data_IF_704885579627
#
_entry.id   IF_704885579627
#
_cell.length_a   1.000
_cell.length_b   1.000
_cell.length_c   1.000
_cell.angle_alpha   90.00
_cell.angle_beta   90.00
_cell.angle_gamma   90.00
#
_symmetry.space_group_name_H-M   'P 1'
#
loop_
_entity.id
_entity.type
_entity.pdbx_description
1 polymer ?
#
# COMPACT_ATOMS: atom_id res chain seq x y z
N UNK A 1 5.31 2.23 -29.98
CA UNK A 1 4.06 1.87 -29.37
C UNK A 1 3.73 2.71 -28.61
N UNK A 2 2.03 3.12 -28.28
CA UNK A 2 1.25 3.44 -26.91
C UNK A 2 0.86 2.15 -26.29
N UNK A 3 1.21 2.69 -25.08
CA UNK A 3 0.72 1.68 -23.74
C UNK A 3 0.22 2.12 -23.27
N UNK A 4 -1.00 1.54 -22.17
CA UNK A 4 -1.50 2.23 -21.00
C UNK A 4 -1.17 1.08 -19.93
N UNK A 5 -1.37 2.09 -18.73
CA UNK A 5 -0.90 1.15 -17.62
C UNK A 5 -2.28 1.31 -16.68
N UNK A 6 -2.89 0.82 -15.69
CA UNK A 6 -4.18 0.85 -14.95
C UNK A 6 -4.13 0.23 -13.74
N UNK A 7 -3.88 0.84 -12.50
CA UNK A 7 -4.35 0.09 -11.37
C UNK A 7 -5.25 0.96 -10.17
N UNK A 8 -5.87 -0.59 -9.57
CA UNK A 8 -7.34 -0.69 -9.31
C UNK A 8 -7.00 -0.72 -7.57
N UNK A 9 -7.61 -0.22 -6.57
CA UNK A 9 -7.55 -0.84 -5.14
C UNK A 9 -8.85 -1.67 -4.43
N UNK A 10 -9.63 -1.40 -5.23
CA UNK A 10 -11.02 -2.19 -5.07
C UNK A 10 -11.72 -2.36 -6.47
N UNK A 11 -12.83 -3.29 -6.31
CA UNK A 11 -13.27 -3.90 -7.53
C UNK A 11 -14.70 -3.13 -7.84
N UNK A 12 -14.39 -2.99 -9.26
CA UNK A 12 -15.41 -2.75 -10.28
C UNK A 12 -15.27 -1.23 -10.74
N UNK A 13 -16.04 -0.07 -10.05
CA UNK A 13 -16.31 1.21 -10.40
C UNK A 13 -15.00 2.44 -10.78
N UNK A 14 -13.55 1.95 -10.54
CA UNK A 14 -12.77 2.89 -10.96
C UNK A 14 -12.06 2.14 -11.55
N UNK A 15 -12.00 0.80 -12.79
CA UNK A 15 -11.18 0.31 -13.49
C UNK A 15 -11.60 1.11 -14.82
N UNK A 16 -12.86 0.42 -14.89
CA UNK A 16 -14.01 1.08 -16.15
C UNK A 16 -14.03 2.50 -16.56
N UNK A 17 -13.68 2.98 -15.57
CA UNK A 17 -13.73 4.73 -16.37
C UNK A 17 -11.74 5.04 -16.46
N UNK A 18 -11.09 4.24 -15.84
CA UNK A 18 -9.70 4.55 -16.23
C UNK A 18 -9.27 3.86 -17.47
N UNK A 19 -10.34 2.52 -17.89
CA UNK A 19 -9.98 1.97 -19.10
C UNK A 19 -10.66 2.84 -20.31
N UNK A 20 -11.90 3.36 -20.00
CA UNK A 20 -12.87 4.39 -21.10
C UNK A 20 -11.67 5.27 -21.32
N UNK A 21 -11.31 5.96 -19.72
CA UNK A 21 -10.56 7.49 -20.22
C UNK A 21 -8.94 7.03 -21.05
N UNK A 22 -8.56 5.78 -20.90
CA UNK A 22 -7.54 5.78 -21.93
C UNK A 22 -7.85 4.86 -23.19
N UNK A 23 -8.92 4.41 -23.75
CA UNK A 23 -9.51 4.27 -24.75
C UNK A 23 -9.82 5.66 -25.74
N UNK A 24 -10.57 6.47 -24.72
CA UNK A 24 -10.89 7.64 -25.63
C UNK A 24 -9.53 8.07 -25.89
N UNK A 25 -8.15 8.20 -25.13
CA UNK A 25 -6.75 8.63 -26.05
C UNK A 25 -6.98 7.83 -27.16
N UNK A 26 -7.35 6.97 -27.79
CA UNK A 26 -7.02 6.04 -28.34
C UNK A 26 -6.36 4.99 -28.61
N UNK A 27 -6.11 4.66 -27.02
CA UNK A 27 -5.95 3.39 -26.62
C UNK A 27 -6.34 2.05 -27.03
N UNK A 28 -5.57 1.13 -27.82
CA UNK A 28 -6.22 -0.61 -28.28
C UNK A 28 -6.22 -0.77 -27.05
N UNK A 29 -7.13 -1.68 -26.59
CA UNK A 29 -7.51 -2.52 -25.24
C UNK A 29 -6.55 -3.32 -24.37
N UNK A 30 -6.06 -4.03 -26.30
CA UNK A 30 -4.70 -5.34 -25.91
C UNK A 30 -3.55 -4.58 -25.83
N UNK A 31 -3.05 -3.40 -25.55
CA UNK A 31 -1.78 -2.36 -25.27
C UNK A 31 -2.45 -1.74 -23.78
N UNK A 32 -3.14 -2.19 -23.50
CA UNK A 32 -3.82 -1.43 -21.49
C UNK A 32 -3.56 -2.77 -20.58
N UNK A 33 -2.66 -2.75 -19.92
CA UNK A 33 -1.98 -3.52 -18.63
C UNK A 33 -2.65 -3.14 -17.52
N UNK A 34 -3.60 -3.78 -17.02
CA UNK A 34 -4.47 -3.91 -15.44
C UNK A 34 -3.62 -4.56 -14.29
N UNK A 35 -3.39 -4.25 -12.84
CA UNK A 35 -3.07 -4.36 -12.07
C UNK A 35 -4.17 -4.17 -10.92
N UNK A 36 -4.78 -5.23 -10.18
CA UNK A 36 -5.07 -5.32 -8.78
C UNK A 36 -4.68 -5.13 -7.36
N UNK A 37 -4.71 -3.91 -7.05
CA UNK A 37 -4.01 -4.03 -5.34
C UNK A 37 -4.67 -4.76 -4.78
N UNK A 38 -4.37 -5.98 -3.90
CA UNK A 38 -4.76 -6.74 -2.84
C UNK A 38 -4.19 -6.03 -1.75
N UNK A 39 -4.64 -5.62 -0.54
CA UNK A 39 -4.10 -4.79 0.68
C UNK A 39 -2.73 -4.83 1.16
N UNK A 40 -2.05 -6.23 1.03
CA UNK A 40 -0.78 -6.59 1.47
C UNK A 40 0.30 -6.89 -0.04
N UNK A 41 -0.17 -7.10 -0.95
CA UNK A 41 1.06 -7.62 -2.20
C UNK A 41 0.86 -6.69 -2.98
N UNK A 42 2.03 -5.96 -3.30
CA UNK A 42 2.43 -5.26 -4.80
C UNK A 42 2.62 -6.09 -5.37
N UNK A 43 2.45 -6.94 -6.11
CA UNK A 43 2.62 -8.02 -7.00
C UNK A 43 1.74 -7.73 -8.08
N UNK A 44 2.42 -6.54 -8.92
CA UNK A 44 2.50 -5.95 -10.57
C UNK A 44 2.80 -6.79 -11.37
N UNK A 45 1.91 -8.11 -11.35
CA UNK A 45 2.40 -8.91 -12.48
C UNK A 45 1.77 -8.55 -13.90
N UNK A 46 1.23 -7.78 -14.09
CA UNK A 46 0.89 -7.70 -15.33
C UNK A 46 1.67 -6.02 -15.84
N UNK A 47 1.89 -5.10 -15.03
CA UNK A 47 2.90 -4.30 -14.74
C UNK A 47 4.72 -4.52 -14.98
N UNK A 48 5.01 -5.65 -14.89
CA UNK A 48 6.33 -6.08 -14.97
C UNK A 48 6.36 -6.69 -16.32
N UNK A 49 5.06 -6.94 -16.69
CA UNK A 49 5.06 -7.52 -18.10
C UNK A 49 5.14 -6.84 -19.10
N UNK A 50 4.45 -5.70 -19.10
CA UNK A 50 4.55 -4.55 -19.91
C UNK A 50 5.86 -4.03 -20.00
N UNK A 51 6.67 -3.74 -18.73
CA UNK A 51 7.98 -3.00 -18.85
C UNK A 51 8.73 -3.90 -18.82
N UNK A 52 8.71 -5.15 -19.51
CA UNK A 52 9.37 -6.19 -20.51
C UNK A 52 9.33 -5.75 -21.89
N UNK A 53 8.08 -5.74 -21.88
CA UNK A 53 7.57 -5.48 -23.54
C UNK A 53 7.82 -3.99 -24.28
N UNK A 54 8.48 -2.82 -23.62
CA UNK A 54 8.47 -1.92 -23.27
C UNK A 54 10.11 -1.35 -23.57
N UNK A 55 10.27 -0.44 -25.25
CA UNK A 55 11.46 -0.60 -26.08
C UNK A 55 11.32 1.46 -25.91
N UNK A 56 12.48 1.21 -25.73
CA UNK A 56 13.17 3.05 -25.91
C UNK A 56 12.34 3.68 -27.44
N UNK A 57 11.31 5.25 -26.97
CA UNK A 57 10.50 5.94 -28.07
C UNK A 57 8.94 4.87 -28.09
N UNK A 58 9.21 4.28 -26.67
CA UNK A 58 7.26 3.71 -26.60
C UNK A 58 7.32 4.76 -26.15
N UNK A 59 6.05 5.13 -25.83
CA UNK A 59 5.36 6.05 -24.66
C UNK A 59 4.13 4.85 -24.11
N UNK A 60 3.94 5.63 -22.42
CA UNK A 60 3.27 4.83 -21.47
C UNK A 60 2.21 5.78 -20.72
N UNK A 61 0.97 5.59 -21.37
CA UNK A 61 0.06 6.68 -20.33
C UNK A 61 -0.33 5.61 -19.06
N UNK A 62 -0.45 7.15 -18.50
CA UNK A 62 -0.76 6.37 -16.95
C UNK A 62 -2.12 7.46 -16.49
N UNK A 63 -2.91 7.21 -15.61
CA UNK A 63 -4.04 8.30 -15.14
C UNK A 63 -3.37 9.11 -14.28
N UNK A 64 -2.69 9.08 -12.94
CA UNK A 64 -2.29 9.72 -11.95
C UNK A 64 -0.89 8.76 -11.97
N UNK A 65 -0.04 9.50 -10.97
CA UNK A 65 1.58 9.50 -10.70
C UNK A 65 1.54 8.19 -9.71
N UNK A 66 0.86 8.34 -9.32
CA UNK A 66 0.61 7.35 -7.70
C UNK A 66 0.41 5.73 -8.14
N UNK A 67 0.48 5.36 -9.67
CA UNK A 67 0.34 4.29 -10.26
C UNK A 67 1.64 3.83 -10.33
N UNK A 68 2.69 4.68 -10.60
CA UNK A 68 4.15 4.40 -10.47
C UNK A 68 4.64 4.08 -9.26
N UNK A 69 3.91 4.02 -8.20
CA UNK A 69 4.74 3.54 -6.85
C UNK A 69 3.55 4.34 -5.77
N UNK A 70 3.90 3.35 -4.30
CA UNK A 70 3.07 3.75 -3.63
C UNK A 70 3.43 5.12 -2.47
N UNK A 71 4.95 5.27 -2.45
CA UNK A 71 5.49 6.10 -1.87
C UNK A 71 6.81 7.11 -3.14
N UNK A 72 7.09 7.81 -2.27
CA UNK A 72 7.97 9.25 -2.69
C UNK A 72 8.96 8.29 -3.71
N UNK A 73 10.13 7.72 -3.17
CA UNK A 73 10.89 6.73 -3.60
C UNK A 73 11.20 5.87 -4.92
N UNK A 74 9.45 5.23 -4.49
CA UNK A 74 8.89 4.64 -5.72
C UNK A 74 8.81 4.85 -6.52
N UNK A 75 7.86 5.93 -6.47
CA UNK A 75 7.57 6.90 -7.88
C UNK A 75 9.02 7.00 -8.71
N UNK A 76 10.08 7.68 -7.94
CA UNK A 76 10.56 8.67 -8.28
C UNK A 76 11.98 7.64 -8.93
N UNK A 77 12.16 6.57 -8.51
CA UNK A 77 13.43 5.16 -9.03
C UNK A 77 12.18 4.86 -10.45
N UNK A 78 10.85 4.35 -10.07
CA UNK A 78 10.17 3.92 -11.16
C UNK A 78 10.00 5.22 -12.33
N UNK A 79 9.81 6.07 -12.14
CA UNK A 79 9.78 7.28 -13.44
C UNK A 79 11.52 7.40 -14.04
N UNK A 80 12.31 7.30 -13.40
CA UNK A 80 13.99 7.34 -13.60
C UNK A 80 14.13 6.47 -14.56
N UNK A 81 13.97 4.77 -13.86
CA UNK A 81 14.12 3.99 -14.65
C UNK A 81 13.49 3.94 -15.95
N UNK A 82 11.74 4.38 -16.13
CA UNK A 82 11.48 4.54 -17.40
C UNK A 82 12.01 4.98 -18.46
N UNK A 83 12.23 7.21 -17.80
CA UNK A 83 12.32 7.81 -18.66
C UNK A 83 13.81 7.80 -19.13
N UNK A 84 14.86 7.51 -18.14
CA UNK A 84 16.12 7.53 -18.34
C UNK A 84 16.62 5.85 -18.78
N UNK A 85 16.24 5.00 -18.43
CA UNK A 85 17.08 3.46 -18.79
C UNK A 85 16.30 2.79 -19.81
N UNK A 86 15.18 2.61 -19.93
CA UNK A 86 14.40 2.46 -20.72
C UNK A 86 13.75 3.24 -21.82
N UNK A 87 14.19 4.85 -21.59
CA UNK A 87 14.35 5.56 -22.89
C UNK A 87 12.84 6.05 -23.19
N UNK A 88 11.55 5.31 -22.67
CA UNK A 88 10.31 5.59 -23.02
C UNK A 88 9.72 6.80 -22.70
N UNK A 89 8.83 7.54 -23.44
CA UNK A 89 7.94 8.34 -22.59
C UNK A 89 7.08 8.27 -21.93
N UNK A 90 6.62 9.22 -20.97
CA UNK A 90 5.65 8.77 -19.89
C UNK A 90 4.63 9.94 -20.03
N UNK A 91 3.37 9.87 -20.29
CA UNK A 91 1.99 10.98 -19.75
C UNK A 91 1.30 10.49 -18.90
N UNK A 92 1.38 11.39 -17.95
CA UNK A 92 0.25 11.48 -16.53
C UNK A 92 -1.07 12.30 -16.98
N UNK A 93 -2.13 11.36 -17.43
CA UNK A 93 -3.58 11.99 -17.72
C UNK A 93 -3.75 13.11 -16.66
N UNK A 94 -4.15 13.22 -15.69
CA UNK A 94 -4.18 14.25 -14.78
C UNK A 94 -3.76 15.42 -14.28
N UNK A 95 -2.66 15.16 -15.04
CA UNK A 95 -1.09 16.17 -14.64
C UNK A 95 -0.77 16.60 -16.22
N UNK A 96 -0.72 17.55 -17.25
CA UNK A 96 0.09 17.75 -18.39
C UNK A 96 1.20 18.58 -18.04
N UNK A 97 1.54 18.93 -16.80
CA UNK A 97 3.14 18.89 -16.84
C UNK A 97 3.66 17.80 -16.99
N UNK A 98 3.48 16.66 -16.47
CA UNK A 98 4.19 15.50 -16.36
C UNK A 98 4.07 14.65 -17.73
N UNK A 99 4.04 15.40 -18.63
CA UNK A 99 4.15 14.85 -20.62
C UNK A 99 5.54 15.12 -20.86
N UNK A 100 6.31 13.72 -20.71
CA UNK A 100 7.84 14.11 -21.53
C UNK A 100 7.65 13.72 -22.71
N UNK A 101 6.19 13.99 -23.65
CA UNK A 101 6.25 13.97 -25.27
C UNK A 101 6.74 15.00 -25.93
N UNK A 102 6.64 16.13 -24.66
CA UNK A 102 6.82 17.28 -25.49
C UNK A 102 7.60 18.20 -26.54
N UNK A 103 7.35 18.04 -27.53
CA UNK A 103 7.80 18.80 -28.99
C UNK A 103 9.74 18.90 -29.13
N UNK A 104 10.16 18.28 -29.11
CA UNK A 104 11.53 18.61 -30.17
C UNK A 104 12.37 18.66 -29.17
N UNK A 105 13.22 17.51 -28.68
CA UNK A 105 14.54 17.76 -27.86
C UNK A 105 14.98 18.34 -27.14
N UNK A 106 13.61 19.14 -26.32
CA UNK A 106 13.59 20.35 -25.43
C UNK A 106 13.97 19.40 -24.09
N UNK A 107 14.79 19.51 -23.67
CA UNK A 107 16.01 19.70 -22.40
C UNK A 107 15.53 20.30 -21.34
N UNK A 108 14.69 21.21 -21.70
CA UNK A 108 13.57 21.95 -20.52
C UNK A 108 12.52 21.45 -19.94
N UNK A 109 11.28 20.48 -21.17
CA UNK A 109 10.75 20.36 -21.08
C UNK A 109 10.37 19.04 -19.60
N UNK A 110 11.66 18.16 -20.12
CA UNK A 110 11.98 16.45 -19.31
C UNK A 110 12.63 17.38 -17.93
N UNK A 111 13.03 18.43 -17.66
CA UNK A 111 13.75 19.08 -16.78
C UNK A 111 12.17 19.73 -16.01
N UNK A 112 11.56 20.30 -16.41
CA UNK A 112 10.29 20.72 -15.53
C UNK A 112 9.71 19.69 -15.05
N UNK A 113 9.58 18.54 -15.51
CA UNK A 113 8.67 17.14 -15.09
C UNK A 113 9.42 16.76 -13.89
N UNK A 114 10.44 16.44 -14.39
CA UNK A 114 11.73 16.06 -13.08
C UNK A 114 11.66 17.03 -11.81
N UNK A 115 11.78 18.29 -12.25
CA UNK A 115 11.38 19.49 -11.01
C UNK A 115 9.72 19.04 -10.27
N UNK A 116 8.82 18.80 -11.06
CA UNK A 116 7.69 19.19 -10.29
C UNK A 116 7.13 17.46 -9.88
N UNK A 117 8.24 17.09 -10.21
CA UNK A 117 7.93 15.09 -9.72
C UNK A 117 8.22 15.32 -8.07
N UNK A 118 9.90 15.76 -8.49
CA UNK A 118 10.41 16.56 -7.06
C UNK A 118 9.25 17.43 -5.75
N UNK A 119 9.23 18.34 -6.20
CA UNK A 119 8.12 19.04 -5.54
C UNK A 119 6.83 18.41 -5.15
N UNK A 120 6.40 18.18 -5.85
CA UNK A 120 4.71 16.96 -5.70
C UNK A 120 5.18 15.71 -4.56
N UNK A 121 6.58 15.27 -4.73
CA UNK A 121 6.57 14.34 -3.98
C UNK A 121 7.41 14.56 -2.47
N UNK A 122 8.08 15.68 -2.64
CA UNK A 122 8.49 16.07 -1.25
C UNK A 122 6.93 17.25 -0.38
N UNK A 123 6.11 17.45 -1.26
CA UNK A 123 4.66 17.56 -0.49
C UNK A 123 3.85 16.77 -0.09
N UNK A 124 3.87 15.21 -0.76
CA UNK A 124 3.33 13.68 -0.49
C UNK A 124 3.90 13.31 1.19
N UNK A 125 5.18 13.62 0.78
CA UNK A 125 6.10 13.11 1.88
C UNK A 125 6.05 13.91 3.37
N UNK A 126 5.61 15.07 2.93
CA UNK A 126 5.47 16.10 4.56
C UNK A 126 3.92 15.68 4.91
N UNK A 127 3.07 15.47 4.10
CA UNK A 127 1.86 15.46 4.42
C UNK A 127 1.78 14.13 5.13
N UNK A 128 2.47 13.09 4.64
CA UNK A 128 2.60 12.13 5.70
C UNK A 128 3.05 12.05 7.04
N UNK A 129 4.28 12.93 7.05
CA UNK A 129 4.98 13.00 8.42
C UNK A 129 3.96 13.68 9.09
N UNK A 130 3.43 14.82 8.47
CA UNK A 130 2.56 15.72 9.63
C UNK A 130 1.26 14.71 9.99
N UNK A 131 0.49 13.86 9.00
CA UNK A 131 -0.40 13.30 9.43
C UNK A 131 0.13 12.41 10.42
N UNK A 132 1.37 11.66 10.71
CA UNK A 132 1.55 11.01 11.68
C UNK A 132 1.66 11.35 13.04
N UNK A 133 2.55 12.66 13.08
CA UNK A 133 2.90 13.32 14.35
C UNK A 133 1.44 13.74 14.76
N UNK A 134 0.48 14.12 14.03
CA UNK A 134 -0.69 14.04 14.47
C UNK A 134 -1.50 13.07 14.89
N UNK A 135 -1.56 12.23 14.65
CA UNK A 135 -2.01 10.90 14.99
C UNK A 135 -0.99 10.08 16.59
N UNK A 136 0.04 10.37 16.15
CA UNK A 136 1.17 10.17 17.49
C UNK A 136 0.20 10.80 18.54
N UNK A 137 0.49 12.54 18.58
CA UNK A 137 -0.44 13.40 19.80
C UNK A 137 -1.62 13.00 20.13
N UNK A 138 -2.36 12.47 18.94
CA UNK A 138 -3.75 12.24 19.30
C UNK A 138 -3.81 10.69 20.15
N UNK A 139 -3.22 10.11 19.92
CA UNK A 139 -2.73 8.93 20.79
C UNK A 139 -2.10 9.17 21.94
N UNK A 140 -1.01 9.56 21.93
CA UNK A 140 -0.67 10.24 23.29
C UNK A 140 -1.78 10.61 24.02
N UNK A 141 -2.54 11.53 23.70
CA UNK A 141 -3.83 12.33 24.44
C UNK A 141 -4.95 11.72 24.87
N UNK A 142 -5.10 10.29 23.90
CA UNK A 142 -5.99 9.51 24.35
C UNK A 142 -5.44 8.64 25.52
N UNK A 143 -4.92 8.29 25.51
CA UNK A 143 -3.81 7.24 26.77
C UNK A 143 -3.76 8.33 28.01
N UNK A 144 -3.27 9.58 27.62
CA UNK A 144 -3.71 10.42 29.25
C UNK A 144 -4.94 10.43 29.64
N UNK A 145 -5.95 10.69 29.05
CA UNK A 145 -7.22 10.40 29.14
C UNK A 145 -7.76 8.66 29.33
N UNK A 146 -6.72 7.98 29.70
CA UNK A 146 -7.76 6.15 30.06
C UNK A 146 -7.97 5.59 29.14
N UNK A 147 -7.83 6.17 27.78
CA UNK A 147 -8.56 5.07 26.24
C UNK A 147 -7.26 4.03 26.31
N UNK A 148 -7.34 2.74 26.37
CA UNK A 148 -6.82 1.86 26.25
C UNK A 148 -7.25 1.36 24.90
N UNK A 149 -5.32 1.30 23.54
CA UNK A 149 -5.63 0.77 22.65
C UNK A 149 -5.24 -0.79 22.50
N UNK A 150 -5.44 -1.31 21.39
CA UNK A 150 -5.25 -2.78 21.21
C UNK A 150 -6.72 -3.60 21.51
N UNK A 151 -6.15 -4.80 21.19
CA UNK A 151 -7.07 -5.84 21.44
C UNK A 151 -7.52 -5.66 22.98
N UNK A 152 -9.15 -5.90 23.29
CA UNK A 152 -9.66 -5.94 24.53
C UNK A 152 -9.08 -7.51 25.13
N UNK A 153 -8.52 -7.05 26.45
CA UNK A 153 -8.52 -8.77 26.98
C UNK A 153 -9.32 -8.85 27.02
N UNK A 154 -8.26 -10.55 26.74
CA UNK A 154 -9.43 -11.70 26.91
C UNK A 154 -9.88 -11.85 28.73
N UNK A 155 -11.29 -11.73 28.63
CA UNK A 155 -11.83 -12.03 29.98
C UNK A 155 -11.38 -13.61 30.30
N UNK A 156 -11.51 -13.79 31.74
CA UNK A 156 -11.06 -14.98 32.75
C UNK A 156 -11.70 -15.78 32.54
N UNK A 157 -12.03 -16.87 32.08
CA UNK A 157 -13.42 -17.49 32.49
C UNK A 157 -13.75 -17.80 33.97
N UNK A 158 -15.45 -17.85 34.22
CA UNK A 158 -15.35 -18.38 35.48
C UNK A 158 -15.17 -19.45 36.50
N UNK A 159 -14.10 -19.46 37.43
CA UNK A 159 -13.60 -20.39 37.80
C UNK A 159 -12.36 -20.93 37.50
N UNK A 160 -12.05 -19.95 36.88
CA UNK A 160 -10.39 -20.32 36.05
C UNK A 160 -9.01 -20.05 37.47
N UNK A 161 -9.30 -19.75 38.38
CA UNK A 161 -8.38 -19.57 39.65
C UNK A 161 -8.78 -21.07 40.53
N UNK A 162 -9.96 -21.67 40.70
CA UNK A 162 -10.36 -22.71 40.76
C UNK A 162 -9.12 -24.02 40.12
N UNK A 163 -9.69 -23.89 38.55
CA UNK A 163 -8.64 -24.40 37.91
C UNK A 163 -7.43 -24.45 37.76
N UNK A 164 -6.67 -23.33 38.34
CA UNK A 164 -5.18 -23.10 38.25
C UNK A 164 -4.59 -23.69 39.30
N UNK A 165 -5.71 -23.55 40.59
CA UNK A 165 -5.09 -24.01 41.66
C UNK A 165 -4.97 -25.53 41.87
N UNK A 166 -6.11 -26.41 41.37
CA UNK A 166 -6.34 -28.13 41.11
C UNK A 166 -4.92 -28.31 40.22
N UNK A 167 -4.64 -27.88 39.09
CA UNK A 167 -3.01 -27.91 38.34
C UNK A 167 -2.02 -27.65 39.04
N UNK A 168 -2.08 -26.33 39.57
CA UNK A 168 -0.90 -26.45 40.53
C UNK A 168 -0.75 -27.41 41.77
N UNK A 169 -1.76 -27.78 42.41
CA UNK A 169 -1.51 -28.89 43.38
C UNK A 169 -1.30 -30.12 42.52
N UNK A 170 -1.10 -30.26 41.31
CA UNK A 170 -1.43 -31.93 40.32
C UNK A 170 -2.34 -32.99 40.45
N UNK A 171 -3.26 -32.19 41.10
CA UNK A 171 -4.67 -33.16 40.89
C UNK A 171 -5.19 -33.10 39.68
N UNK A 172 -4.98 -32.20 38.51
CA UNK A 172 -5.30 -32.26 37.37
C UNK A 172 -4.20 -32.17 35.93
N UNK A 173 -4.16 -32.67 35.57
CA UNK A 173 -3.18 -32.56 33.76
C UNK A 173 -2.94 -31.46 33.62
N UNK A 174 -2.04 -31.07 32.79
CA UNK A 174 -2.27 -29.54 31.87
C UNK A 174 -3.56 -30.10 30.62
N UNK A 175 -3.45 -31.20 29.91
CA UNK A 175 -4.65 -30.89 29.17
C UNK A 175 -5.98 -30.77 29.61
N UNK A 176 -6.43 -30.96 30.81
CA UNK A 176 -7.37 -30.86 31.48
C UNK A 176 -7.53 -29.87 31.91
N UNK A 177 -6.62 -29.31 32.55
CA UNK A 177 -6.70 -27.76 32.64
C UNK A 177 -7.15 -26.74 31.76
N UNK A 178 -6.25 -27.41 30.91
CA UNK A 178 -6.71 -26.08 29.37
C UNK A 178 -7.78 -26.69 28.95
N UNK A 179 -8.28 -27.76 28.58
CA UNK A 179 -9.72 -27.99 28.28
C UNK A 179 -10.76 -26.84 29.07
N UNK A 180 -10.30 -27.44 30.57
CA UNK A 180 -11.91 -27.06 31.16
C UNK A 180 -11.57 -25.63 31.56
N UNK A 181 -10.46 -24.81 31.35
CA UNK A 181 -10.67 -23.53 31.21
C UNK A 181 -10.78 -22.81 29.64
N UNK A 182 -11.49 -23.78 28.73
CA UNK A 182 -11.85 -22.87 27.61
C UNK A 182 -10.85 -22.46 27.01
N UNK A 183 -9.98 -22.25 27.31
CA UNK A 183 -8.79 -21.41 26.64
C UNK A 183 -7.81 -21.98 25.90
N UNK A 184 -7.06 -21.36 25.16
CA UNK A 184 -5.90 -22.07 24.06
C UNK A 184 -4.61 -22.50 25.24
N UNK A 185 -3.94 -23.44 24.80
CA UNK A 185 -2.76 -23.92 25.67
C UNK A 185 -1.85 -22.54 25.55
N UNK A 186 -1.88 -21.52 25.40
CA UNK A 186 -0.79 -20.14 25.34
C UNK A 186 -1.50 -19.18 25.85
N UNK A 187 -2.62 -19.47 26.36
CA UNK A 187 -2.85 -18.28 27.04
C UNK A 187 -3.84 -18.48 28.34
N UNK A 188 -3.77 -20.21 28.72
CA UNK A 188 -3.63 -20.54 30.36
C UNK A 188 -2.54 -20.19 30.56
N UNK A 189 -1.51 -20.82 30.24
CA UNK A 189 0.00 -20.57 30.83
C UNK A 189 0.27 -18.85 30.93
N UNK A 190 -0.38 -17.41 29.89
CA UNK A 190 -0.03 -16.59 29.93
C UNK A 190 -1.15 -16.05 31.04
N UNK A 191 -2.28 -16.90 31.19
CA UNK A 191 -2.84 -16.37 33.05
C UNK A 191 -2.22 -16.32 33.84
N UNK A 192 -2.08 -18.05 33.57
CA UNK A 192 -1.45 -18.83 35.19
C UNK A 192 -0.65 -18.00 35.42
N UNK A 193 0.38 -17.07 34.75
CA UNK A 193 1.27 -16.22 35.48
C UNK A 193 1.03 -15.03 36.35
N UNK A 194 -0.39 -15.18 35.65
CA UNK A 194 -1.08 -13.33 36.57
C UNK A 194 -1.43 -13.57 37.77
N UNK A 195 -1.50 -15.21 38.12
CA UNK A 195 -2.15 -15.74 39.48
C UNK A 195 -0.94 -15.75 40.38
#
# INVERSE_FOLDING_TARGET
MIYGYARVSTIAQNLDRQLDELTKLGLDESHIYTDKESGKDFDRKNYKKLVRKLKPGDVLFIKSIDRLGRNYNMVLDEWRFLTKEKGIDIVVIDMPLLDTRIEGKNLVGKFIADVVLQVLSFVAENERETMRQRQAEGIRMAKLRGVRFGRPPLEIPQGFETIAESYKKGEITSEEAVQLSGLTRGTFYRKLKLL
#
